data_IF_350304205979
#
_entry.id   IF_350304205979
#
_cell.length_a   1.000
_cell.length_b   1.000
_cell.length_c   1.000
_cell.angle_alpha   90.00
_cell.angle_beta   90.00
_cell.angle_gamma   90.00
#
_symmetry.space_group_name_H-M   'P 1'
#
loop_
_entity.id
_entity.type
_entity.pdbx_description
1 polymer ?
#
# COMPACT_ATOMS: atom_id res chain seq x y z
N UNK A 1 3.57 2.21 -36.48
CA UNK A 1 4.26 3.09 -34.71
C UNK A 1 4.70 2.16 -34.08
N UNK A 2 6.48 2.52 -33.62
CA UNK A 2 6.96 1.45 -32.99
C UNK A 2 6.79 2.03 -31.63
N UNK A 3 5.78 1.47 -30.53
CA UNK A 3 5.62 1.89 -29.11
C UNK A 3 6.68 1.18 -28.39
N UNK A 4 7.45 2.69 -27.95
CA UNK A 4 8.68 2.44 -27.25
C UNK A 4 8.30 1.86 -26.16
N UNK A 5 8.76 0.64 -25.42
CA UNK A 5 8.48 -0.13 -24.34
C UNK A 5 8.97 1.14 -23.06
N UNK A 6 8.07 1.48 -21.95
CA UNK A 6 8.00 1.53 -20.63
C UNK A 6 9.11 0.81 -20.30
N UNK A 7 9.73 1.86 -18.98
CA UNK A 7 10.67 1.05 -18.18
C UNK A 7 10.08 0.29 -17.19
N UNK A 8 8.89 0.11 -16.84
CA UNK A 8 8.39 -0.63 -15.80
C UNK A 8 8.88 -1.13 -14.34
N UNK A 9 9.90 0.14 -14.10
CA UNK A 9 10.69 0.36 -12.69
C UNK A 9 9.56 1.11 -11.64
N UNK A 10 9.98 0.36 -10.40
CA UNK A 10 8.95 0.53 -9.43
C UNK A 10 9.29 1.08 -8.49
N UNK A 11 8.64 2.32 -7.57
CA UNK A 11 9.03 2.71 -6.47
C UNK A 11 7.82 2.26 -5.47
N UNK A 12 7.85 2.22 -4.20
CA UNK A 12 6.92 1.53 -3.14
C UNK A 12 7.33 2.34 -2.05
N UNK A 13 6.08 2.99 -1.71
CA UNK A 13 6.05 4.11 -0.41
C UNK A 13 5.14 3.17 0.42
N UNK A 14 5.48 3.20 1.87
CA UNK A 14 4.95 2.73 3.16
C UNK A 14 4.58 3.48 4.02
N UNK A 15 3.56 3.56 4.82
CA UNK A 15 3.02 4.88 5.61
C UNK A 15 3.26 3.80 6.87
N UNK A 16 3.83 4.12 8.31
CA UNK A 16 3.83 3.34 9.35
C UNK A 16 3.52 3.89 10.61
N UNK A 17 2.59 3.43 11.71
CA UNK A 17 2.66 4.15 12.72
C UNK A 17 3.40 4.08 13.58
N UNK A 18 3.98 4.39 14.67
CA UNK A 18 4.67 4.31 16.08
C UNK A 18 3.95 4.05 17.02
N UNK A 19 4.38 3.30 17.75
CA UNK A 19 3.88 2.80 19.22
C UNK A 19 4.23 2.62 20.21
N UNK A 20 4.48 3.31 21.65
CA UNK A 20 5.21 2.71 22.78
C UNK A 20 5.15 0.98 23.21
N UNK A 21 6.20 0.82 22.96
CA UNK A 21 6.46 -0.68 23.82
C UNK A 21 6.10 -1.38 24.95
N UNK A 22 5.96 -0.29 25.84
CA UNK A 22 5.11 -0.81 27.34
C UNK A 22 3.61 -0.68 27.34
N UNK A 23 2.95 0.71 26.42
CA UNK A 23 1.81 1.33 26.65
C UNK A 23 0.80 0.32 25.39
N UNK A 24 1.59 0.41 24.10
CA UNK A 24 0.88 -0.58 22.78
C UNK A 24 0.13 0.88 21.81
N UNK A 25 -0.12 1.28 22.99
CA UNK A 25 -0.90 3.05 22.54
C UNK A 25 0.18 4.16 21.49
N UNK A 26 -0.69 5.03 20.41
CA UNK A 26 0.73 5.73 19.57
C UNK A 26 1.09 6.51 20.19
N UNK A 27 2.27 6.71 19.95
CA UNK A 27 3.07 8.21 20.27
C UNK A 27 3.72 8.69 19.12
N UNK A 28 4.26 10.25 19.80
CA UNK A 28 4.94 11.07 18.20
C UNK A 28 5.80 10.36 18.61
N UNK A 29 6.62 10.61 17.04
CA UNK A 29 8.27 10.30 16.18
C UNK A 29 8.89 11.61 17.49
N UNK A 30 10.22 11.23 18.25
CA UNK A 30 11.09 12.28 18.80
C UNK A 30 11.72 12.59 17.44
N UNK A 31 11.69 13.90 18.01
CA UNK A 31 12.35 14.89 16.61
C UNK A 31 14.06 14.16 16.43
N UNK A 32 14.88 13.99 17.74
CA UNK A 32 15.79 13.44 17.28
C UNK A 32 15.83 11.82 16.62
N UNK A 33 15.09 11.00 16.79
CA UNK A 33 14.76 10.05 15.93
C UNK A 33 14.23 10.24 14.36
N UNK A 34 13.60 11.25 13.78
CA UNK A 34 13.15 11.55 12.90
C UNK A 34 14.56 12.30 12.11
N UNK A 35 15.29 12.97 12.90
CA UNK A 35 17.23 13.27 12.24
C UNK A 35 17.46 12.26 12.50
N UNK A 36 18.04 11.26 13.37
CA UNK A 36 18.78 9.97 12.86
C UNK A 36 18.08 9.39 12.01
N UNK A 37 16.72 8.67 11.51
CA UNK A 37 16.54 7.91 10.19
C UNK A 37 16.66 9.05 9.13
N UNK A 38 16.42 10.24 9.21
CA UNK A 38 16.99 10.94 7.82
C UNK A 38 18.45 10.78 7.23
N UNK A 39 19.38 10.87 8.40
CA UNK A 39 20.51 10.61 7.94
C UNK A 39 21.12 9.05 7.60
N UNK A 40 20.32 8.09 8.26
CA UNK A 40 20.97 6.57 7.99
C UNK A 40 20.72 6.22 7.02
N UNK A 41 19.34 6.70 6.77
CA UNK A 41 18.23 6.37 5.29
C UNK A 41 18.82 7.56 3.94
N UNK A 42 19.27 8.18 4.52
CA UNK A 42 19.53 9.31 3.25
C UNK A 42 18.19 9.95 2.77
N UNK A 43 17.59 10.25 3.41
CA UNK A 43 16.21 10.87 3.03
C UNK A 43 15.31 10.13 2.90
N UNK A 44 15.11 9.06 2.46
CA UNK A 44 14.10 7.88 2.02
C UNK A 44 13.03 7.72 3.20
N UNK A 45 12.99 8.19 3.98
CA UNK A 45 12.32 8.61 5.36
C UNK A 45 11.80 9.75 5.54
N UNK A 46 10.40 9.82 5.59
CA UNK A 46 10.00 11.34 5.90
C UNK A 46 8.83 11.65 7.05
N UNK A 47 8.83 12.61 7.90
CA UNK A 47 7.19 12.52 8.84
C UNK A 47 6.31 12.81 7.77
N UNK A 48 5.22 12.16 8.48
CA UNK A 48 4.16 12.46 7.57
C UNK A 48 3.06 13.08 8.54
N UNK A 49 1.72 13.36 7.93
CA UNK A 49 0.76 13.72 8.51
C UNK A 49 0.47 14.37 9.98
N UNK A 50 0.08 13.05 10.85
CA UNK A 50 0.23 12.74 12.13
C UNK A 50 2.05 12.59 12.97
N UNK A 51 2.02 13.49 13.66
CA UNK A 51 3.08 13.13 14.28
C UNK A 51 3.59 11.75 14.99
N UNK A 52 2.26 10.63 14.93
CA UNK A 52 2.82 9.16 15.28
C UNK A 52 2.78 8.34 13.75
N UNK A 53 2.78 9.15 13.32
CA UNK A 53 3.47 8.50 11.19
C UNK A 53 4.44 8.90 10.81
N UNK A 54 4.96 8.40 10.00
CA UNK A 54 6.43 8.32 9.08
C UNK A 54 5.88 7.37 7.96
N UNK A 55 6.71 8.07 6.65
CA UNK A 55 6.42 7.51 5.08
C UNK A 55 7.32 7.29 5.16
N UNK A 56 8.11 6.45 4.39
CA UNK A 56 9.37 5.56 3.37
C UNK A 56 9.04 5.55 2.18
N UNK A 57 9.88 5.77 1.60
CA UNK A 57 10.08 5.33 0.02
C UNK A 57 11.37 4.94 -0.53
N UNK A 58 11.05 3.49 -1.31
CA UNK A 58 12.16 3.19 -2.00
C UNK A 58 12.74 3.89 -2.94
N UNK A 59 14.10 3.91 -3.25
CA UNK A 59 14.85 4.59 -4.87
C UNK A 59 14.38 3.59 -5.95
N UNK A 60 14.47 4.45 -7.21
CA UNK A 60 13.76 3.49 -7.91
C UNK A 60 14.28 1.99 -8.45
N UNK A 61 13.50 1.09 -8.48
CA UNK A 61 13.79 0.01 -8.43
C UNK A 61 13.54 -0.69 -9.87
N UNK A 62 14.48 -1.44 -10.30
CA UNK A 62 14.37 -2.06 -11.42
C UNK A 62 13.35 -3.70 -11.31
N UNK A 63 13.33 -3.96 -10.47
CA UNK A 63 12.92 -5.77 -10.55
C UNK A 63 12.12 -5.79 -8.32
N UNK A 64 11.21 -6.21 -8.48
CA UNK A 64 10.62 -6.62 -7.22
C UNK A 64 11.46 -6.76 -6.00
N UNK A 65 12.54 -7.70 -6.75
CA UNK A 65 13.95 -8.36 -5.50
C UNK A 65 14.64 -6.76 -4.63
N UNK A 66 14.97 -6.16 -5.97
CA UNK A 66 15.62 -4.60 -5.56
C UNK A 66 14.70 -3.93 -4.59
N UNK A 67 13.23 -3.66 -5.18
CA UNK A 67 12.36 -2.96 -3.96
C UNK A 67 12.03 -3.63 -2.86
N UNK A 68 11.93 -5.19 -2.93
CA UNK A 68 12.47 -5.86 -1.41
C UNK A 68 13.86 -5.84 -0.72
N UNK A 69 14.65 -5.67 -1.45
CA UNK A 69 16.10 -5.75 -0.57
C UNK A 69 15.60 -3.83 0.15
N UNK A 70 15.67 -2.91 -0.64
CA UNK A 70 15.60 -1.72 -0.05
C UNK A 70 14.46 -1.53 1.15
N UNK A 71 13.11 -2.46 0.63
CA UNK A 71 12.25 -2.22 1.78
C UNK A 71 12.73 -2.74 3.34
N UNK A 72 13.52 -4.37 3.12
CA UNK A 72 13.55 -4.46 4.33
C UNK A 72 14.49 -4.07 4.80
N UNK A 73 15.93 -3.46 3.87
CA UNK A 73 17.11 -2.29 4.48
C UNK A 73 16.02 -1.26 5.60
N UNK A 74 14.99 -0.42 4.58
CA UNK A 74 14.24 0.63 5.53
C UNK A 74 13.52 -0.30 7.25
N UNK A 75 12.91 -1.01 6.76
CA UNK A 75 11.89 -1.87 7.91
C UNK A 75 13.57 -2.25 9.04
N UNK A 76 14.29 -2.71 9.17
CA UNK A 76 14.88 -3.16 9.82
C UNK A 76 15.69 -1.83 10.40
N UNK A 77 16.09 -0.84 10.02
CA UNK A 77 16.78 0.30 10.37
C UNK A 77 15.33 1.60 11.07
N UNK A 78 14.53 1.41 10.84
CA UNK A 78 13.39 1.91 11.63
C UNK A 78 13.06 1.72 12.70
N UNK A 79 12.92 -0.16 12.43
CA UNK A 79 13.01 -1.08 13.76
C UNK A 79 13.91 -0.54 14.68
N UNK A 80 15.15 -0.94 14.39
CA UNK A 80 16.08 -0.65 15.05
C UNK A 80 16.56 0.83 15.46
N UNK A 81 16.30 1.72 15.13
CA UNK A 81 16.26 3.46 15.56
C UNK A 81 14.89 3.16 16.53
N UNK A 82 14.13 2.97 16.21
CA UNK A 82 13.10 3.42 17.21
C UNK A 82 12.83 2.33 18.36
N UNK A 83 13.29 1.59 18.46
CA UNK A 83 13.42 0.92 19.61
C UNK A 83 14.72 1.56 20.59
N UNK A 84 15.42 2.36 20.01
CA UNK A 84 16.49 2.85 21.23
C UNK A 84 15.60 4.08 21.95
N UNK A 85 14.09 4.20 21.10
CA UNK A 85 13.55 5.53 22.03
C UNK A 85 12.06 4.42 22.70
N UNK A 86 12.29 3.51 23.09
CA UNK A 86 11.27 2.50 23.28
C UNK A 86 9.97 2.29 22.85
N UNK A 87 10.38 2.41 21.21
CA UNK A 87 9.28 2.83 20.26
C UNK A 87 9.06 1.46 19.37
N UNK A 88 8.33 1.16 18.69
CA UNK A 88 8.05 0.00 17.26
C UNK A 88 7.34 0.62 16.65
N UNK A 89 7.73 0.44 15.40
CA UNK A 89 6.73 0.80 13.87
C UNK A 89 5.75 -0.72 13.62
N UNK A 90 4.83 0.06 13.76
CA UNK A 90 3.64 -0.97 12.89
C UNK A 90 3.27 -0.57 11.73
N UNK A 91 3.25 -1.46 10.41
CA UNK A 91 2.77 -1.66 9.13
C UNK A 91 1.16 -1.82 8.99
N UNK A 92 0.99 -1.73 9.39
CA UNK A 92 -0.68 -1.86 9.74
C UNK A 92 -1.71 -0.25 9.24
N UNK A 93 -3.05 -0.51 8.33
CA UNK A 93 -3.55 0.55 7.51
C UNK A 93 -4.60 1.07 9.09
N UNK A 94 -4.92 0.57 10.21
CA UNK A 94 -6.11 1.45 11.50
C UNK A 94 -5.02 0.81 12.60
N UNK A 95 -4.97 1.73 13.37
CA UNK A 95 -4.27 0.90 14.86
C UNK A 95 -5.42 0.81 15.40
N UNK A 96 -5.30 -0.55 16.16
CA UNK A 96 -6.30 -1.18 16.70
C UNK A 96 -6.95 -0.52 17.21
N UNK A 97 -7.18 0.21 18.83
CA UNK A 97 -7.45 0.64 19.34
C UNK A 97 -7.33 2.35 19.77
N UNK A 98 -5.88 2.60 19.31
CA UNK A 98 -5.97 4.46 19.46
C UNK A 98 -6.95 5.36 19.32
N UNK A 99 -7.10 6.51 20.01
CA UNK A 99 -7.73 7.49 19.60
C UNK A 99 -7.37 8.53 18.91
N UNK A 100 -7.86 8.75 17.52
CA UNK A 100 -7.26 9.93 16.88
C UNK A 100 -7.92 11.20 17.28
N UNK A 101 -8.52 11.36 18.07
CA UNK A 101 -8.53 12.74 19.07
C UNK A 101 -7.39 13.32 19.75
N UNK A 102 -6.26 12.20 20.49
CA UNK A 102 -5.61 12.75 21.00
C UNK A 102 -4.28 12.62 20.27
N UNK A 103 -4.18 12.53 18.55
CA UNK A 103 -3.17 12.69 17.81
C UNK A 103 -2.55 13.96 17.40
N UNK A 104 -1.62 14.43 17.29
CA UNK A 104 -1.28 15.98 17.16
C UNK A 104 -0.93 15.72 15.14
N UNK A 105 -0.74 17.46 14.94
CA UNK A 105 -0.07 17.47 13.44
C UNK A 105 1.14 17.39 13.45
N UNK A 106 1.62 17.15 12.63
CA UNK A 106 3.14 17.27 12.37
C UNK A 106 3.32 19.19 11.72
N UNK A 107 4.02 19.86 12.38
CA UNK A 107 4.23 21.04 12.08
C UNK A 107 4.76 21.27 10.61
N UNK A 108 4.03 21.51 9.89
CA UNK A 108 4.37 21.70 8.56
C UNK A 108 2.87 22.96 7.73
N UNK A 109 3.22 23.80 7.55
CA UNK A 109 2.27 24.44 6.40
C UNK A 109 1.55 23.98 5.91
N UNK A 110 1.90 22.79 5.04
CA UNK A 110 1.04 22.11 3.85
C UNK A 110 -0.68 21.49 5.00
N UNK A 111 0.02 21.01 6.17
CA UNK A 111 -0.50 19.91 6.93
C UNK A 111 -1.62 20.91 7.85
N UNK A 112 -0.66 22.47 8.22
CA UNK A 112 -1.97 23.37 8.94
C UNK A 112 -3.27 23.91 7.51
N UNK A 113 -2.78 24.01 6.31
CA UNK A 113 -3.80 24.15 5.10
C UNK A 113 -4.83 23.00 5.30
N UNK A 114 -4.07 21.51 4.91
CA UNK A 114 -5.09 20.48 5.20
C UNK A 114 -6.22 20.48 6.42
N UNK A 115 -5.95 20.53 7.20
CA UNK A 115 -6.42 20.86 8.69
C UNK A 115 -7.73 21.92 8.27
N UNK A 116 -6.96 23.23 8.07
CA UNK A 116 -8.04 24.43 7.58
C UNK A 116 -9.09 24.31 6.68
N UNK A 117 -8.85 23.07 5.77
CA UNK A 117 -9.65 23.05 4.60
C UNK A 117 -10.54 22.14 4.78
N UNK A 118 -9.99 20.85 5.60
CA UNK A 118 -10.84 19.74 5.68
C UNK A 118 -11.47 19.66 6.68
N UNK A 119 -11.18 20.45 7.53
CA UNK A 119 -12.10 20.05 9.32
C UNK A 119 -11.71 18.70 9.91
N UNK A 120 -12.88 18.92 10.34
CA UNK A 120 -13.28 17.33 10.77
C UNK A 120 -13.23 16.21 9.98
N UNK A 121 -12.77 16.10 9.02
CA UNK A 121 -12.78 14.99 7.79
C UNK A 121 -10.82 14.66 8.35
N UNK A 122 -10.01 15.69 8.06
CA UNK A 122 -8.54 15.38 8.40
C UNK A 122 -8.28 15.64 9.83
N UNK A 123 -8.95 15.73 10.81
CA UNK A 123 -8.67 14.74 12.28
C UNK A 123 -8.38 13.42 12.02
N UNK A 124 -9.61 12.88 11.06
CA UNK A 124 -10.08 11.47 10.94
C UNK A 124 -8.47 10.40 10.57
N UNK A 125 -7.61 11.39 10.35
CA UNK A 125 -6.59 10.62 8.96
C UNK A 125 -5.74 9.96 9.73
N UNK A 126 -5.61 8.93 11.06
CA UNK A 126 -5.30 7.96 11.35
C UNK A 126 -5.30 7.02 10.50
N UNK A 127 -4.71 6.81 9.26
CA UNK A 127 -4.55 6.08 8.80
C UNK A 127 -3.53 5.88 7.61
N UNK A 128 -2.99 4.59 7.59
CA UNK A 128 -1.93 4.15 6.41
C UNK A 128 -2.01 3.28 5.62
N UNK A 129 -1.30 3.84 4.22
CA UNK A 129 -1.37 2.76 3.21
C UNK A 129 0.12 2.36 2.53
N UNK A 130 -0.46 1.99 1.52
CA UNK A 130 0.95 1.56 0.75
C UNK A 130 0.78 1.76 -0.85
N UNK A 131 1.75 2.56 -1.24
CA UNK A 131 1.57 3.17 -2.74
C UNK A 131 2.50 2.41 -3.63
N UNK A 132 2.05 2.22 -4.68
CA UNK A 132 2.96 0.91 -5.97
C UNK A 132 3.02 2.02 -7.11
N UNK A 133 4.27 2.50 -7.17
CA UNK A 133 4.68 3.47 -8.38
C UNK A 133 4.64 2.30 -9.70
N UNK A 134 4.49 2.46 -11.09
CA UNK A 134 4.94 1.60 -11.91
C UNK A 134 5.31 2.82 -12.96
N UNK A 135 6.56 2.28 -13.55
CA UNK A 135 7.34 3.52 -14.51
C UNK A 135 6.86 3.69 -15.60
N UNK A 136 5.98 4.75 -16.42
CA UNK A 136 5.32 4.63 -17.90
C UNK A 136 5.72 6.04 -17.85
N UNK A 137 6.72 5.88 -18.87
CA UNK A 137 7.16 7.11 -19.60
C UNK A 137 6.24 7.92 -20.57
N UNK A 138 5.83 7.29 -21.51
CA UNK A 138 4.19 7.79 -22.46
C UNK A 138 3.06 8.00 -21.50
N UNK A 139 2.86 9.50 -21.74
CA UNK A 139 1.74 10.10 -21.07
C UNK A 139 0.59 9.46 -21.54
N UNK A 140 0.37 9.50 -23.11
CA UNK A 140 -1.14 8.72 -23.61
C UNK A 140 -1.24 7.60 -22.94
N UNK A 141 -0.02 6.61 -22.94
CA UNK A 141 0.08 4.90 -22.11
C UNK A 141 -0.66 4.94 -20.92
N UNK A 142 0.15 6.07 -19.89
CA UNK A 142 0.02 5.83 -18.26
C UNK A 142 -2.11 6.65 -18.71
N UNK A 143 -2.32 7.28 -19.43
CA UNK A 143 -4.07 7.27 -19.61
C UNK A 143 -5.17 6.08 -19.82
N UNK A 144 -4.36 5.48 -20.93
CA UNK A 144 -5.13 4.17 -21.46
C UNK A 144 -4.83 2.85 -20.35
N UNK A 145 -3.58 2.80 -19.79
CA UNK A 145 -3.35 1.98 -18.61
C UNK A 145 -4.47 2.21 -17.59
N UNK A 146 -4.77 3.97 -17.09
CA UNK A 146 -5.45 4.23 -15.86
C UNK A 146 -6.54 3.76 -16.54
N UNK A 147 -7.45 3.58 -17.39
CA UNK A 147 -8.31 3.37 -18.14
C UNK A 147 -9.01 1.92 -17.62
N UNK A 148 -7.74 0.71 -17.74
CA UNK A 148 -8.43 -0.34 -17.98
C UNK A 148 -7.85 -0.81 -16.36
N UNK A 149 -6.90 -0.64 -15.70
CA UNK A 149 -6.26 -0.90 -14.46
C UNK A 149 -6.98 -1.12 -13.02
N UNK A 150 -7.96 -0.61 -13.47
CA UNK A 150 -9.41 0.02 -12.09
C UNK A 150 -10.38 -1.74 -12.10
N UNK A 151 -10.36 -2.32 -12.98
CA UNK A 151 -10.92 -3.37 -12.80
C UNK A 151 -10.13 -4.80 -12.35
N UNK A 152 -8.92 -4.19 -11.82
CA UNK A 152 -7.83 -5.23 -11.06
C UNK A 152 -7.59 -4.59 -9.24
N UNK A 153 -8.03 -3.48 -9.48
CA UNK A 153 -7.76 -2.68 -8.21
C UNK A 153 -8.56 -3.29 -7.00
N UNK A 154 -9.89 -3.86 -6.61
CA UNK A 154 -10.23 -4.53 -6.01
C UNK A 154 -9.68 -6.21 -5.71
N UNK A 155 -9.16 -6.37 -6.64
CA UNK A 155 -8.14 -7.94 -6.26
C UNK A 155 -7.03 -7.67 -5.34
N UNK A 156 -6.43 -6.59 -6.03
CA UNK A 156 -5.31 -5.64 -5.04
C UNK A 156 -5.63 -5.45 -4.00
N UNK A 157 -6.79 -4.94 -3.65
CA UNK A 157 -7.38 -4.52 -2.19
C UNK A 157 -7.68 -5.77 -1.37
N UNK A 158 -7.79 -6.58 -1.95
CA UNK A 158 -8.62 -8.13 -1.28
C UNK A 158 -7.87 -8.59 -0.87
N UNK A 159 -6.47 -8.44 -1.59
CA UNK A 159 -5.07 -9.17 -0.41
C UNK A 159 -4.26 -8.46 -0.20
N UNK A 160 -4.21 -6.95 0.27
CA UNK A 160 -3.78 -6.52 1.07
C UNK A 160 -4.31 -5.95 2.69
N UNK A 161 -5.64 -6.32 2.73
CA UNK A 161 -6.25 -6.29 3.73
C UNK A 161 -5.77 -5.88 5.26
N UNK A 162 -5.83 -4.79 6.19
CA UNK A 162 -5.41 -5.05 7.35
C UNK A 162 -5.92 -4.14 8.17
N UNK A 163 -7.08 -3.71 7.84
CA UNK A 163 -7.83 -2.29 8.93
C UNK A 163 -9.25 -2.73 9.59
N UNK A 164 -9.29 -3.75 10.32
CA UNK A 164 -10.54 -4.29 10.58
C UNK A 164 -11.06 -3.55 11.83
N UNK A 165 -10.14 -3.29 12.58
CA UNK A 165 -9.98 -2.78 13.83
C UNK A 165 -10.39 -1.19 13.62
N UNK A 166 -11.46 0.01 14.56
CA UNK A 166 -10.88 1.32 14.54
C UNK A 166 -11.94 1.85 16.10
N UNK A 167 -11.05 2.27 17.45
CA UNK A 167 -11.18 3.10 18.33
C UNK A 167 -11.82 1.44 19.34
N UNK A 168 -10.52 0.30 19.22
CA UNK A 168 -11.19 -0.84 19.44
C UNK A 168 -12.14 -1.85 19.64
N UNK A 169 -13.30 -0.97 18.17
CA UNK A 169 -14.49 -1.79 17.82
C UNK A 169 -13.67 -3.04 16.54
N UNK A 170 -14.65 -4.15 16.38
CA UNK A 170 -14.35 -4.37 15.12
C UNK A 170 -14.90 -3.75 14.03
N UNK A 171 -14.94 -3.37 13.20
CA UNK A 171 -15.61 -2.29 12.18
C UNK A 171 -16.52 -3.35 11.24
N UNK A 172 -16.88 -4.73 11.09
CA UNK A 172 -16.72 -5.81 10.14
C UNK A 172 -16.76 -5.44 8.92
N UNK A 173 -15.14 -4.55 9.02
CA UNK A 173 -14.84 -4.42 7.22
C UNK A 173 -13.37 -5.00 7.35
N UNK A 174 -12.65 -5.32 6.56
CA UNK A 174 -11.65 -6.01 6.38
C UNK A 174 -10.42 -4.73 6.25
N UNK A 175 -10.85 -3.83 4.90
CA UNK A 175 -9.90 -2.61 4.70
C UNK A 175 -11.14 -1.32 5.51
N UNK A 176 -11.06 -1.02 6.52
CA UNK A 176 -11.58 -0.01 6.87
C UNK A 176 -10.94 1.80 6.85
N UNK A 177 -9.37 1.41 6.20
CA UNK A 177 -8.65 2.45 5.62
C UNK A 177 -9.57 3.35 4.80
N UNK A 178 -10.66 2.78 3.55
CA UNK A 178 -10.73 3.45 3.21
C UNK A 178 -12.28 4.57 3.01
N UNK A 179 -12.62 3.86 4.23
CA UNK A 179 -13.58 4.35 4.87
C UNK A 179 -14.17 5.53 5.41
N UNK A 180 -12.32 6.35 6.31
CA UNK A 180 -12.05 6.69 6.83
C UNK A 180 -11.48 7.98 5.40
N UNK A 181 -10.67 7.50 4.67
CA UNK A 181 -10.30 7.40 3.61
C UNK A 181 -11.11 8.84 2.32
N UNK A 182 -12.37 8.05 2.02
CA UNK A 182 -13.46 8.12 1.13
C UNK A 182 -13.85 9.45 1.31
N UNK A 183 -13.80 9.86 2.76
CA UNK A 183 -14.26 10.67 3.19
C UNK A 183 -14.06 12.47 2.58
N UNK A 184 -12.69 12.39 2.27
CA UNK A 184 -11.69 13.49 1.70
C UNK A 184 -12.44 13.64 -0.02
N UNK A 185 -12.34 14.89 -0.10
CA UNK A 185 -13.00 15.50 -1.90
C UNK A 185 -11.67 14.38 -2.88
N UNK A 186 -12.05 14.04 -3.99
CA UNK A 186 -11.03 13.37 -4.90
C UNK A 186 -10.47 12.11 -4.85
N UNK A 187 -11.47 11.47 -3.97
CA UNK A 187 -11.11 10.04 -3.79
C UNK A 187 -11.48 9.05 -4.50
N UNK A 188 -11.72 7.66 -3.89
CA UNK A 188 -12.18 6.27 -4.55
C UNK A 188 -11.76 6.34 -6.39
N UNK A 189 -12.70 5.40 -7.01
CA UNK A 189 -11.78 5.25 -8.09
C UNK A 189 -11.90 6.29 -9.25
N UNK A 190 -10.60 6.35 -10.45
CA UNK A 190 -10.18 7.31 -10.98
C UNK A 190 -11.47 7.44 -11.91
N UNK A 191 -11.85 9.07 -12.45
CA UNK A 191 -12.83 8.96 -13.85
C UNK A 191 -11.71 8.81 -14.97
N UNK A 192 -12.32 8.55 -15.83
CA UNK A 192 -12.23 7.92 -17.31
C UNK A 192 -11.53 9.21 -18.21
N UNK A 193 -10.47 8.97 -18.84
CA UNK A 193 -9.95 9.97 -19.44
C UNK A 193 -9.81 9.36 -20.82
N UNK A 194 -10.15 9.85 -21.98
CA UNK A 194 -9.90 10.07 -23.45
C UNK A 194 -8.57 9.65 -24.21
N UNK A 195 -8.01 10.72 -23.14
CA UNK A 195 -6.43 11.39 -23.58
C UNK A 195 -5.65 11.85 -22.54
N UNK A 196 -4.45 12.13 -22.37
CA UNK A 196 -3.08 12.86 -21.31
C UNK A 196 -3.58 14.08 -21.65
N UNK A 197 -4.05 14.93 -22.87
CA UNK A 197 -4.52 16.18 -22.57
C UNK A 197 -6.06 16.44 -22.24
N UNK A 198 -6.71 15.48 -22.29
CA UNK A 198 -8.43 15.77 -21.41
C UNK A 198 -7.81 15.48 -19.98
N UNK A 199 -6.87 14.72 -19.30
CA UNK A 199 -6.83 14.66 -17.91
C UNK A 199 -6.35 15.92 -17.27
N UNK A 200 -4.91 16.63 -18.69
CA UNK A 200 -4.95 17.97 -17.92
C UNK A 200 -5.28 18.93 -18.10
N UNK A 201 -6.09 19.26 -19.04
CA UNK A 201 -7.43 20.23 -19.02
C UNK A 201 -8.33 20.24 -18.34
N UNK A 202 -8.44 19.05 -17.31
CA UNK A 202 -9.68 18.67 -16.09
C UNK A 202 -9.33 19.22 -14.97
N UNK A 203 -7.67 18.66 -14.95
CA UNK A 203 -7.08 19.12 -13.62
C UNK A 203 -6.64 20.62 -13.68
N UNK A 204 -5.85 21.00 -14.69
CA UNK A 204 -5.62 22.65 -14.94
C UNK A 204 -7.15 23.21 -14.62
N UNK A 205 -8.06 23.29 -14.81
CA UNK A 205 -9.69 23.58 -14.30
C UNK A 205 -9.47 23.78 -12.78
N UNK A 206 -9.66 22.98 -12.19
CA UNK A 206 -9.76 22.53 -10.18
C UNK A 206 -8.44 23.77 -10.19
N UNK A 207 -7.15 23.69 -10.43
CA UNK A 207 -6.34 24.37 -9.94
C UNK A 207 -6.45 25.87 -10.28
N UNK A 208 -7.18 26.25 -11.74
CA UNK A 208 -6.83 27.57 -12.21
C UNK A 208 -8.22 28.52 -11.37
N UNK A 209 -9.33 27.68 -10.42
CA UNK A 209 -10.14 27.60 -9.91
C UNK A 209 -9.78 27.63 -8.22
N UNK A 210 -8.88 27.56 -8.34
CA UNK A 210 -7.72 27.67 -6.70
C UNK A 210 -8.18 27.02 -5.72
N UNK A 211 -9.11 25.80 -6.14
CA UNK A 211 -9.59 24.76 -5.51
C UNK A 211 -8.33 23.81 -4.29
N UNK A 212 -7.71 23.73 -5.27
CA UNK A 212 -6.08 22.89 -4.93
C UNK A 212 -4.78 23.55 -5.17
N UNK A 213 -3.72 23.26 -5.04
CA UNK A 213 -2.52 23.97 -5.31
C UNK A 213 -1.77 23.17 -6.41
N UNK A 214 -2.03 21.95 -6.33
CA UNK A 214 -1.54 20.87 -7.70
C UNK A 214 -1.99 19.49 -7.80
N UNK A 215 -1.32 18.78 -8.24
CA UNK A 215 -2.32 17.57 -8.71
C UNK A 215 -2.10 16.44 -7.72
N UNK A 216 -0.88 16.94 -6.57
CA UNK A 216 -0.75 15.78 -5.09
C UNK A 216 -2.50 15.86 -4.58
N UNK A 217 -2.79 16.93 -4.43
CA UNK A 217 -4.13 17.02 -3.82
C UNK A 217 -5.63 16.19 -4.40
N UNK A 218 -5.08 15.24 -5.43
CA UNK A 218 -5.94 14.56 -6.05
C UNK A 218 -5.55 12.92 -5.48
N UNK A 219 -6.67 12.47 -4.61
CA UNK A 219 -6.53 11.02 -4.00
C UNK A 219 -6.98 9.74 -4.84
N UNK A 220 -6.90 9.74 -6.13
CA UNK A 220 -7.88 8.77 -6.28
C UNK A 220 -7.09 7.01 -5.84
N UNK A 221 -7.73 6.02 -5.82
CA UNK A 221 -7.39 4.86 -5.88
C UNK A 221 -6.11 4.72 -7.00
N UNK A 222 -6.29 5.04 -8.35
CA UNK A 222 -5.22 5.04 -8.99
C UNK A 222 -4.94 6.14 -9.52
N UNK A 223 -3.68 6.90 -9.99
CA UNK A 223 -3.65 7.88 -10.63
C UNK A 223 -2.24 7.97 -11.21
N UNK A 224 -2.22 9.02 -12.06
CA UNK A 224 -0.47 9.81 -12.68
C UNK A 224 0.10 10.26 -11.75
N UNK A 225 1.45 9.75 -11.29
CA UNK A 225 2.47 10.85 -10.57
C UNK A 225 2.32 12.04 -11.28
N UNK A 226 2.31 13.48 -10.27
CA UNK A 226 2.47 14.42 -10.46
C UNK A 226 4.23 14.78 -10.83
N UNK A 227 4.73 13.95 -9.26
CA UNK A 227 6.56 14.20 -9.57
C UNK A 227 7.15 13.37 -10.14
N UNK A 228 6.54 12.54 -10.67
CA UNK A 228 7.37 11.15 -11.78
C UNK A 228 6.77 10.85 -12.71
N UNK A 229 7.42 10.12 -13.72
CA UNK A 229 6.86 9.46 -15.37
C UNK A 229 6.16 7.96 -14.46
N UNK A 230 5.15 7.96 -13.46
CA UNK A 230 4.58 6.84 -13.21
C UNK A 230 3.36 6.84 -12.97
N UNK A 231 2.41 5.46 -12.93
CA UNK A 231 1.29 5.25 -12.78
C UNK A 231 1.23 4.80 -11.16
N UNK A 232 0.49 5.60 -10.07
CA UNK A 232 0.47 5.21 -8.83
C UNK A 232 -0.58 4.87 -8.11
N UNK A 233 -0.48 3.34 -8.04
CA UNK A 233 -1.90 2.77 -7.47
C UNK A 233 -1.73 3.15 -5.88
N UNK A 234 -3.29 3.48 -5.08
CA UNK A 234 -3.11 4.20 -3.82
C UNK A 234 -4.02 3.11 -3.03
N UNK A 235 -4.79 2.10 -3.88
CA UNK A 235 -5.55 1.39 -2.92
C UNK A 235 -5.30 0.50 -1.54
N UNK A 236 -4.66 -0.22 -1.96
CA UNK A 236 -3.99 -1.02 -0.74
C UNK A 236 -3.50 -0.26 0.60
N UNK A 237 -4.32 -0.95 1.61
CA UNK A 237 -3.78 -1.40 2.76
C UNK A 237 -2.46 -1.60 2.98
N UNK A 238 -1.68 -1.27 3.93
CA UNK A 238 0.01 -1.82 4.22
C UNK A 238 -0.38 -2.88 5.13
N UNK A 239 1.07 -3.54 4.28
CA UNK A 239 0.88 -4.80 5.12
C UNK A 239 2.14 -5.33 5.82
N UNK A 240 1.70 -5.64 6.81
CA UNK A 240 3.07 -5.69 8.22
C UNK A 240 4.03 -6.97 7.32
N UNK A 241 3.65 -8.19 7.10
CA UNK A 241 4.84 -8.94 6.44
C UNK A 241 5.20 -8.58 5.15
N UNK A 242 6.55 -7.96 4.93
CA UNK A 242 7.08 -7.85 3.44
C UNK A 242 6.92 -8.49 2.56
N UNK A 243 6.81 -10.07 2.39
CA UNK A 243 6.66 -11.26 1.92
C UNK A 243 4.74 -10.36 1.42
N UNK A 244 4.05 -10.26 1.85
CA UNK A 244 3.12 -9.97 1.20
C UNK A 244 2.72 -8.81 0.19
N UNK A 245 3.40 -7.62 1.37
CA UNK A 245 3.40 -6.34 0.10
C UNK A 245 4.50 -6.82 -1.11
N UNK A 246 5.40 -7.19 -1.07
CA UNK A 246 6.32 -7.89 -2.66
C UNK A 246 5.31 -8.95 -3.68
N UNK A 247 4.48 -9.56 -2.98
CA UNK A 247 3.72 -10.83 -3.71
C UNK A 247 2.62 -9.01 -4.29
N UNK A 248 1.49 -7.94 -4.03
CA UNK A 248 1.12 -7.58 -4.42
C UNK A 248 1.86 -6.17 -5.18
N UNK A 249 3.10 -6.26 -5.01
CA UNK A 249 3.72 -5.48 -5.67
C UNK A 249 4.09 -5.89 -7.45
N UNK A 250 4.35 -6.99 -7.06
CA UNK A 250 4.62 -8.25 -8.38
C UNK A 250 3.48 -8.32 -9.10
N UNK A 251 2.53 -8.36 -8.45
CA UNK A 251 0.79 -8.60 -9.35
C UNK A 251 0.70 -6.92 -10.23
N UNK A 252 0.71 -6.05 -8.83
CA UNK A 252 0.82 -4.61 -9.64
C UNK A 252 1.52 -4.07 -10.49
N UNK A 253 2.61 -4.90 -10.88
CA UNK A 253 3.39 -4.52 -12.29
C UNK A 253 3.49 -5.31 -13.29
N UNK A 254 3.16 -6.39 -12.69
CA UNK A 254 2.73 -8.09 -13.57
C UNK A 254 1.87 -7.38 -14.77
N UNK A 255 0.73 -7.42 -13.90
CA UNK A 255 -0.80 -6.62 -14.45
C UNK A 255 -0.46 -6.00 -15.23
N UNK A 256 0.44 -4.44 -14.76
CA UNK A 256 0.71 -2.75 -15.74
C UNK A 256 1.04 -3.75 -17.10
N UNK A 257 2.26 -4.28 -16.72
CA UNK A 257 3.04 -4.78 -18.07
C UNK A 257 1.41 -5.62 -19.13
N UNK A 258 1.00 -6.52 -18.65
CA UNK A 258 0.21 -7.38 -19.20
C UNK A 258 -1.19 -6.63 -20.17
N UNK A 259 -1.11 -5.35 -19.67
CA UNK A 259 -2.17 -4.50 -19.84
C UNK A 259 -1.20 -3.89 -21.13
N UNK A 260 -0.02 -3.29 -20.80
CA UNK A 260 0.84 -2.38 -21.96
C UNK A 260 1.17 -3.81 -23.24
N UNK A 261 1.63 -5.13 -23.06
CA UNK A 261 1.65 -5.98 -23.94
C UNK A 261 0.01 -6.14 -24.93
N UNK A 262 -0.81 -6.48 -24.21
CA UNK A 262 -2.39 -6.28 -24.69
C UNK A 262 -1.89 -5.02 -26.09
N UNK A 263 -2.15 -3.57 -25.62
CA UNK A 263 -1.53 -2.73 -26.36
C UNK A 263 -1.08 -2.75 -27.42
N UNK A 264 0.11 -3.66 -27.20
CA UNK A 264 1.28 -3.15 -28.25
C UNK A 264 0.73 -4.13 -29.15
N UNK A 265 -0.72 -5.68 -29.26
CA UNK A 265 -0.87 -6.16 -29.84
C UNK A 265 -2.37 -5.46 -30.74
N UNK A 266 -2.23 -4.43 -29.99
CA UNK A 266 -3.63 -4.07 -30.86
C UNK A 266 -4.76 -4.29 -30.32
N UNK A 267 -4.79 -4.77 -29.17
CA UNK A 267 -5.72 -5.37 -27.86
C UNK A 267 -5.96 -4.63 -26.56
N UNK A 268 -6.76 -4.89 -25.55
CA UNK A 268 -7.69 -3.73 -24.98
C UNK A 268 -8.32 -4.89 -23.55
N UNK A 269 -7.75 -4.66 -22.30
CA UNK A 269 -8.49 -5.00 -21.50
C UNK A 269 -10.19 -4.72 -21.53
N UNK A 270 -11.31 -5.58 -21.28
CA UNK A 270 -12.39 -4.62 -20.83
C UNK A 270 -12.64 -3.73 -20.15
N UNK A 271 -12.99 -2.25 -20.60
CA UNK A 271 -12.99 -1.04 -19.58
C UNK A 271 -15.02 -1.39 -18.75
N UNK A 272 -14.71 -1.41 -17.75
CA UNK A 272 -16.16 -1.73 -17.19
C UNK A 272 -16.47 -0.03 -16.51
N UNK A 273 -18.08 -0.50 -15.88
CA UNK A 273 -18.44 0.83 -15.55
C UNK A 273 -17.88 1.31 -14.10
N UNK A 274 -17.51 2.24 -13.46
CA UNK A 274 -17.31 2.21 -12.11
C UNK A 274 -18.19 2.27 -11.30
N UNK A 275 -19.71 1.87 -11.70
CA UNK A 275 -20.39 1.52 -10.67
C UNK A 275 -20.22 0.36 -10.26
N UNK A 276 -19.78 -0.87 -11.29
CA UNK A 276 -19.48 -2.41 -11.26
C UNK A 276 -18.10 -2.41 -10.84
N UNK A 277 -17.41 -1.59 -10.54
CA UNK A 277 -15.62 -2.35 -10.08
C UNK A 277 -16.18 -1.26 -8.60
N UNK A 278 -16.90 0.02 -8.34
CA UNK A 278 -17.16 0.23 -6.99
C UNK A 278 -17.64 -1.17 -5.99
N UNK A 279 -18.33 -1.81 -6.67
CA UNK A 279 -19.52 -2.94 -6.21
C UNK A 279 -18.26 -3.87 -5.61
N UNK A 280 -17.36 -4.35 -6.42
CA UNK A 280 -16.35 -5.46 -6.14
C UNK A 280 -15.26 -4.77 -4.88
N UNK A 281 -15.24 -3.29 -5.29
CA UNK A 281 -14.26 -2.63 -4.74
C UNK A 281 -14.86 -2.51 -2.58
N UNK A 282 -16.28 -2.27 -2.73
CA UNK A 282 -17.23 -2.67 -1.50
C UNK A 282 -16.94 -3.95 -1.23
N UNK A 283 -17.19 -5.11 -1.76
CA UNK A 283 -16.30 -6.12 -1.32
C UNK A 283 -15.25 -6.65 -0.87
N UNK A 284 -14.07 -6.29 -1.48
CA UNK A 284 -13.17 -6.21 -1.20
C UNK A 284 -12.75 -5.81 0.25
N UNK A 285 -12.93 -4.80 0.34
CA UNK A 285 -12.70 -3.82 1.55
C UNK A 285 -14.15 -4.57 2.71
N UNK A 286 -15.58 -5.05 2.44
CA UNK A 286 -15.81 -5.98 3.67
C UNK A 286 -15.40 -6.73 3.75
N UNK A 287 -14.87 -7.67 2.63
CA UNK A 287 -14.67 -9.44 2.59
C UNK A 287 -13.11 -9.88 2.88
N UNK A 288 -12.60 -8.77 1.92
CA UNK A 288 -10.94 -9.26 1.98
C UNK A 288 -10.88 -10.45 0.77
N UNK A 289 -10.26 -11.58 1.05
CA UNK A 289 -10.54 -12.49 0.08
C UNK A 289 -11.26 -13.98 0.75
N UNK A 290 -12.15 -13.26 1.64
CA UNK A 290 -13.15 -14.62 1.93
C UNK A 290 -14.39 -14.77 1.15
N UNK A 291 -14.88 -14.08 0.34
CA UNK A 291 -16.33 -13.83 -0.03
C UNK A 291 -16.14 -13.91 -1.54
N UNK A 292 -15.29 -13.19 -2.33
CA UNK A 292 -14.83 -13.24 -3.88
C UNK A 292 -14.97 -12.37 -4.11
N UNK A 293 -15.21 -12.37 -5.65
CA UNK A 293 -15.54 -10.72 -6.29
C UNK A 293 -16.71 -10.98 -7.57
N UNK A 294 -17.17 -10.28 -8.34
CA UNK A 294 -17.88 -10.39 -9.32
C UNK A 294 -16.98 -10.57 -10.42
N UNK A 295 -17.30 -11.85 -11.21
CA UNK A 295 -16.93 -11.88 -12.63
C UNK A 295 -17.85 -11.35 -13.14
N UNK A 296 -17.62 -10.08 -14.09
CA UNK A 296 -18.28 -9.51 -14.88
C UNK A 296 -18.23 -10.67 -16.10
N UNK A 297 -18.11 -11.09 -17.02
CA UNK A 297 -17.75 -11.64 -17.72
C UNK A 297 -18.90 -13.50 -17.49
N UNK A 298 -18.83 -13.93 -16.18
CA UNK A 298 -19.79 -15.22 -15.72
C UNK A 298 -21.38 -14.26 -15.62
N UNK A 299 -21.36 -13.10 -14.52
CA UNK A 299 -22.40 -12.61 -14.23
C UNK A 299 -22.68 -13.06 -12.78
N UNK A 300 -21.34 -13.09 -12.18
CA UNK A 300 -21.30 -14.03 -10.83
C UNK A 300 -20.84 -13.72 -9.80
N UNK A 301 -20.75 -14.01 -8.18
CA UNK A 301 -19.53 -13.84 -7.05
C UNK A 301 -19.03 -15.31 -7.68
N UNK A 302 -17.44 -15.07 -7.64
CA UNK A 302 -16.34 -15.95 -7.96
C UNK A 302 -15.77 -16.33 -6.79
N UNK A 303 -15.32 -17.25 -6.20
CA UNK A 303 -14.26 -17.67 -5.10
C UNK A 303 -12.79 -17.18 -5.77
N UNK A 304 -12.94 -15.87 -4.43
CA UNK A 304 -11.40 -15.24 -4.30
C UNK A 304 -9.90 -15.97 -4.84
N UNK A 305 -9.73 -17.39 -4.16
CA UNK A 305 -8.83 -18.06 -4.71
C UNK A 305 -8.78 -18.72 -6.30
N UNK A 306 -10.06 -18.68 -7.05
CA UNK A 306 -10.38 -19.01 -8.18
C UNK A 306 -9.69 -18.09 -9.11
N UNK A 307 -10.47 -16.65 -8.24
CA UNK A 307 -10.38 -15.60 -9.49
C UNK A 307 -8.01 -15.04 -9.11
N UNK A 308 -7.64 -15.04 -8.07
CA UNK A 308 -6.44 -15.38 -7.80
C UNK A 308 -5.53 -16.29 -9.44
N UNK A 309 -5.79 -17.10 -9.24
CA UNK A 309 -5.24 -18.04 -10.45
C UNK A 309 -5.42 -18.04 -11.72
N UNK A 310 -6.58 -17.32 -11.54
CA UNK A 310 -6.93 -16.84 -12.80
C UNK A 310 -6.15 -15.67 -13.40
N UNK A 311 -5.85 -14.58 -12.41
CA UNK A 311 -4.54 -13.06 -11.90
C UNK A 311 -3.60 -14.31 -12.44
N UNK A 312 -2.69 -15.06 -11.91
CA UNK A 312 -1.66 -15.72 -11.49
C UNK A 312 -1.49 -16.08 -13.15
N UNK A 313 -2.04 -17.00 -13.77
CA UNK A 313 -2.20 -17.42 -14.99
C UNK A 313 -2.05 -16.44 -16.24
N UNK A 314 -3.39 -15.64 -16.11
CA UNK A 314 -3.33 -14.50 -17.42
C UNK A 314 -1.66 -13.66 -17.28
N UNK A 315 -1.11 -13.06 -16.18
CA UNK A 315 0.55 -12.59 -16.07
C UNK A 315 1.59 -12.98 -16.39
N UNK A 316 1.49 -14.56 -16.25
CA UNK A 316 2.59 -15.69 -16.00
C UNK A 316 3.66 -14.69 -16.92
N UNK A 317 3.64 -14.99 -18.55
CA UNK A 317 4.65 -14.22 -19.38
C UNK A 317 4.73 -12.98 -19.35
N UNK A 318 4.32 -11.58 -18.09
CA UNK A 318 4.79 -10.90 -17.89
C UNK A 318 5.55 -10.98 -16.45
N UNK A 319 5.25 -11.53 -15.60
CA UNK A 319 6.20 -12.36 -14.23
C UNK A 319 7.16 -12.56 -14.72
N UNK A 320 7.38 -13.68 -15.79
CA UNK A 320 8.80 -14.04 -15.71
C UNK A 320 9.70 -12.92 -16.50
N UNK A 321 8.67 -11.87 -17.91
CA UNK A 321 9.97 -11.33 -18.28
C UNK A 321 10.12 -9.98 -17.38
N UNK A 322 9.61 -9.86 -16.40
CA UNK A 322 10.09 -8.67 -15.47
C UNK A 322 10.90 -9.62 -13.76
N UNK A 323 10.82 -10.66 -13.71
CA UNK A 323 12.10 -11.39 -12.97
C UNK A 323 11.06 -11.48 -11.73
N UNK A 324 9.74 -11.77 -11.61
CA UNK A 324 9.25 -11.27 -10.22
C UNK A 324 7.83 -12.78 -10.41
N UNK A 325 8.17 -13.69 -10.91
CA UNK A 325 7.02 -14.80 -11.02
C UNK A 325 6.63 -15.77 -9.70
N UNK A 326 8.09 -15.80 -9.07
CA UNK A 326 7.93 -16.60 -7.41
C UNK A 326 7.24 -15.25 -6.67
N UNK A 327 7.21 -14.11 -6.47
CA UNK A 327 6.43 -13.18 -5.79
C UNK A 327 4.99 -13.51 -6.07
N UNK A 328 4.55 -13.38 -7.27
CA UNK A 328 3.14 -13.48 -7.67
C UNK A 328 3.07 -14.63 -7.43
N UNK A 329 3.08 -15.73 -7.72
CA UNK A 329 3.07 -17.21 -6.95
C UNK A 329 2.66 -17.45 -5.35
N UNK A 330 3.60 -16.10 -5.35
CA UNK A 330 3.54 -16.13 -3.33
C UNK A 330 2.27 -15.68 -2.88
N UNK A 331 1.27 -14.57 -3.82
CA UNK A 331 -0.03 -14.14 -3.31
C UNK A 331 -0.60 -15.45 -2.90
N UNK A 332 -0.77 -16.66 -3.21
CA UNK A 332 -1.55 -17.97 -2.75
C UNK A 332 -1.36 -17.58 -1.65
N UNK A 333 -0.23 -17.54 -0.65
CA UNK A 333 0.03 -17.83 0.42
C UNK A 333 -0.97 -16.47 1.50
N UNK A 334 -1.42 -15.20 0.84
CA UNK A 334 -2.07 -14.73 1.70
C UNK A 334 -3.75 -15.11 1.41
N UNK A 335 -3.80 -15.90 0.47
CA UNK A 335 -5.44 -16.28 0.49
C UNK A 335 -5.60 -17.69 1.12
N UNK A 336 -4.12 -18.32 1.36
CA UNK A 336 -4.13 -19.71 2.26
C UNK A 336 -4.40 -19.16 3.78
N UNK A 337 -3.06 -18.38 4.24
CA UNK A 337 -3.38 -17.87 5.04
C UNK A 337 -3.66 -16.71 6.09
N UNK A 338 -5.24 -16.28 4.85
CA UNK A 338 -6.06 -15.10 5.60
C UNK A 338 -4.71 -13.62 5.43
N UNK A 339 -5.28 -12.52 5.30
CA UNK A 339 -4.98 -11.72 5.13
C UNK A 339 -4.45 -11.18 6.40
N UNK A 340 -3.52 -9.55 6.72
CA UNK A 340 -3.39 -9.12 8.15
C UNK A 340 -4.97 -9.01 8.92
N UNK A 341 -5.93 -8.47 8.37
CA UNK A 341 -6.83 -8.61 9.04
C UNK A 341 -7.79 -9.45 9.50
N UNK A 342 -7.84 -11.05 8.82
CA UNK A 342 -8.15 -11.95 9.23
C UNK A 342 -7.31 -12.46 10.25
N UNK A 343 -6.13 -12.61 10.48
CA UNK A 343 -5.11 -13.12 11.41
C UNK A 343 -5.41 -11.95 12.68
N UNK A 344 -5.34 -10.83 12.43
CA UNK A 344 -5.90 -9.87 13.39
C UNK A 344 -6.93 -10.54 14.57
N UNK A 345 -8.18 -10.72 13.63
CA UNK A 345 -9.11 -11.38 14.52
C UNK A 345 -9.16 -12.44 14.74
N UNK A 346 -8.19 -13.28 14.41
CA UNK A 346 -7.94 -14.55 14.79
C UNK A 346 -7.12 -14.63 16.16
N UNK A 347 -5.88 -13.42 16.26
CA UNK A 347 -5.69 -13.44 17.34
C UNK A 347 -6.23 -12.49 18.55
N UNK A 348 -7.07 -11.65 18.66
CA UNK A 348 -7.88 -11.34 19.17
C UNK A 348 -9.15 -12.49 20.01
N UNK A 349 -9.89 -13.11 19.00
CA UNK A 349 -10.58 -14.13 19.38
C UNK A 349 -9.92 -15.27 20.03
N UNK A 350 -8.71 -15.75 20.26
CA UNK A 350 -7.67 -16.46 20.71
C UNK A 350 -7.41 -15.78 22.46
N UNK A 351 -7.31 -14.55 22.10
CA UNK A 351 -6.66 -13.96 23.30
C UNK A 351 -8.47 -13.90 24.39
N UNK A 352 -9.21 -13.55 23.81
CA UNK A 352 -10.54 -13.61 24.36
C UNK A 352 -11.38 -15.42 24.98
N UNK A 353 -11.13 -15.97 24.39
CA UNK A 353 -11.33 -17.25 24.68
C UNK A 353 -9.82 -17.79 25.60
N UNK A 354 -9.02 -17.06 25.77
CA UNK A 354 -7.76 -17.54 26.82
C UNK A 354 -8.35 -16.80 28.15
N UNK A 355 -9.53 -15.94 27.91
CA UNK A 355 -9.70 -14.99 29.72
C UNK A 355 -9.15 -13.94 29.24
N UNK A 356 -8.76 -13.05 28.30
CA UNK A 356 -8.04 -11.87 28.40
C UNK A 356 -9.60 -11.09 28.09
N UNK A 357 -9.44 -9.46 28.77
CA UNK A 357 -10.13 -8.53 28.91
C UNK A 357 -9.95 -7.98 26.93
N UNK A 358 -11.34 -7.60 26.68
CA UNK A 358 -11.16 -6.77 25.59
C UNK A 358 -10.10 -6.12 24.75
N UNK A 359 -9.86 -5.07 25.74
CA UNK A 359 -8.57 -4.20 26.27
C UNK A 359 -7.26 -5.43 26.12
N UNK A 360 -7.44 -6.03 26.74
CA UNK A 360 -5.38 -7.06 26.41
C UNK A 360 -5.95 -7.81 25.06
N UNK A 361 -7.03 -8.59 24.49
CA UNK A 361 -7.18 -8.80 23.07
C UNK A 361 -6.55 -7.30 22.35
N UNK A 362 -7.00 -6.77 22.34
CA UNK A 362 -6.44 -5.64 21.27
C UNK A 362 -5.16 -5.38 21.43
N UNK A 363 -4.47 -5.51 22.50
CA UNK A 363 -3.11 -5.14 22.79
C UNK A 363 -2.38 -6.35 22.73
N UNK A 364 -2.65 -7.65 22.33
CA UNK A 364 -2.07 -8.84 22.06
C UNK A 364 -2.25 -8.74 20.24
N UNK A 365 -3.33 -7.69 19.66
CA UNK A 365 -3.27 -7.69 18.19
C UNK A 365 -1.91 -6.86 17.66
N UNK A 366 -1.82 -5.55 18.20
CA UNK A 366 -0.77 -4.97 18.29
C UNK A 366 0.09 -5.41 18.83
N UNK A 367 1.02 -6.44 19.50
CA UNK A 367 2.27 -7.26 19.64
C UNK A 367 2.24 -8.11 18.74
N UNK A 368 1.37 -9.05 18.21
CA UNK A 368 1.46 -9.68 17.07
C UNK A 368 2.02 -8.87 15.53
N UNK A 369 1.21 -7.57 15.19
CA UNK A 369 1.69 -6.87 14.67
C UNK A 369 3.74 -6.31 14.51
N UNK A 370 3.43 -6.09 15.53
CA UNK A 370 5.19 -5.89 16.22
C UNK A 370 6.06 -6.88 15.52
N UNK A 371 5.62 -8.13 15.71
CA UNK A 371 6.14 -9.26 15.82
C UNK A 371 6.01 -9.74 14.14
N UNK A 372 5.27 -9.42 13.12
CA UNK A 372 5.12 -9.47 11.71
C UNK A 372 6.10 -8.64 11.00
N UNK A 373 5.81 -7.01 11.79
CA UNK A 373 6.77 -6.38 10.79
C UNK A 373 8.16 -6.67 10.62
N UNK A 374 8.90 -7.63 11.52
CA UNK A 374 10.10 -8.15 11.45
C UNK A 374 10.27 -9.61 10.76
N UNK A 375 9.17 -10.37 10.73
CA UNK A 375 9.15 -11.65 10.60
C UNK A 375 9.75 -12.31 9.25
N UNK A 376 10.20 -11.62 8.24
CA UNK A 376 10.34 -12.22 7.26
C UNK A 376 11.83 -11.14 6.49
N UNK A 377 12.13 -10.17 7.06
CA UNK A 377 12.98 -9.03 6.73
C UNK A 377 14.34 -9.68 6.11
N UNK A 378 14.84 -10.33 7.00
CA UNK A 378 16.21 -11.51 6.79
C UNK A 378 16.63 -11.83 5.32
N UNK A 379 15.07 -12.63 5.26
CA UNK A 379 14.67 -12.98 3.67
C UNK A 379 15.40 -12.27 2.53
N UNK A 380 14.77 -11.19 2.96
CA UNK A 380 15.28 -9.98 1.58
C UNK A 380 16.81 -9.08 1.42
N UNK A 381 17.39 -9.09 2.68
CA UNK A 381 18.38 -8.52 3.17
C UNK A 381 19.70 -9.14 1.97
N UNK A 382 20.51 -8.22 1.55
CA UNK A 382 21.83 -8.84 0.74
C UNK A 382 22.45 -9.43 1.91
N UNK A 383 22.19 -10.71 1.36
CA UNK A 383 23.31 -11.62 2.01
C UNK A 383 25.29 -11.28 2.28
N UNK A 384 25.20 -11.13 3.16
CA UNK A 384 26.61 -10.48 3.56
C UNK A 384 27.85 -11.74 2.70
N UNK A 385 28.43 -10.63 1.79
CA UNK A 385 29.61 -11.20 1.01
C UNK A 385 30.92 -11.88 2.24
N UNK A 386 30.78 -13.26 2.29
CA UNK A 386 32.06 -13.70 2.95
C UNK A 386 33.62 -12.86 3.18
N UNK A 387 33.69 -12.66 3.91
CA UNK A 387 34.99 -11.88 3.61
C UNK A 387 36.46 -12.36 3.21
N UNK A 388 36.83 -12.08 1.88
CA UNK A 388 37.98 -12.74 1.21
C UNK A 388 39.00 -13.33 2.55
N UNK A 389 38.74 -14.18 2.53
CA UNK A 389 39.77 -14.80 3.12
C UNK A 389 41.09 -14.09 2.40
N UNK A 390 41.83 -13.67 3.04
CA UNK A 390 43.25 -13.19 3.24
C UNK A 390 43.90 -14.17 2.88
N UNK A 391 44.61 -14.88 1.58
CA UNK A 391 45.23 -15.38 1.35
C UNK A 391 46.64 -15.13 2.20
N UNK A 392 47.21 -15.55 2.67
CA UNK A 392 48.69 -15.22 3.63
C UNK A 392 49.43 -16.18 2.60
N UNK A 393 49.95 -15.55 1.87
CA UNK A 393 51.02 -16.15 1.25
C UNK A 393 52.41 -16.20 1.80
N UNK A 394 52.74 -17.12 2.56
CA UNK A 394 54.02 -16.87 3.19
C UNK A 394 55.21 -17.13 2.17
#
# INVERSE_FOLDING_TARGET
>A
MSYHRPSFTLGVEEEYLLVDQDSLDLTAAPEDMMRQCAVELEGQVSPEFLQCQIEVGTRVCRTVAEAGADLAHLRTEIARIAAQYGLAPLAVSCHPFADWHKQHYTDKQRYHELERDMGGVARRMLICGMHVHIGIDDDEARIDLMSQLPYFLPHLLALSTSSPYWKGDDTGLNAYRLTVFDNLPRTGLPPRFSSWSEYKRSVQIIIDSGLIEDCTKIWWDLRPSDRFPTLESRICDISPRLDDTLAIVALTQSITHMLWRLRTKNQRWRIYDRFLIGENRWRAQRYGVSNGLIDYAKGEVVHFAELLEEIIELVREDAEALECWEEVQSARRIVKQGTSADRQRSVHARAIAGGASAKEAQKEVVRSLIAEYTEDLENHLPKAQPADQEIQTG
#
